data_IF_752452103833
#
_entry.id   IF_752452103833
#
_cell.length_a   1.000
_cell.length_b   1.000
_cell.length_c   1.000
_cell.angle_alpha   90.00
_cell.angle_beta   90.00
_cell.angle_gamma   90.00
#
_symmetry.space_group_name_H-M   'P 1'
#
loop_
_entity.id
_entity.type
_entity.pdbx_description
1 polymer ?
#
# COMPACT_ATOMS: atom_id res chain seq x y z
N UNK A 1 0.49 -22.37 -48.07
CA UNK A 1 2.19 -22.12 -47.88
C UNK A 1 1.85 -20.64 -47.92
N UNK A 2 2.37 -19.76 -47.08
CA UNK A 2 2.78 -18.97 -46.67
C UNK A 2 4.47 -18.62 -46.11
N UNK A 3 5.31 -18.04 -46.32
CA UNK A 3 6.40 -17.88 -45.60
C UNK A 3 6.47 -16.94 -44.07
N UNK A 4 6.77 -17.52 -42.86
CA UNK A 4 6.74 -16.71 -42.08
C UNK A 4 8.04 -15.65 -42.51
N UNK A 5 7.80 -14.98 -41.26
CA UNK A 5 8.86 -13.74 -41.26
C UNK A 5 9.71 -13.97 -39.88
N UNK A 6 10.34 -14.13 -39.80
CA UNK A 6 11.61 -14.08 -38.53
C UNK A 6 12.39 -12.40 -38.23
N UNK A 7 11.77 -12.14 -37.32
CA UNK A 7 12.20 -10.56 -37.15
C UNK A 7 13.44 -11.00 -36.23
N UNK A 8 14.91 -10.95 -36.47
CA UNK A 8 15.96 -11.06 -35.68
C UNK A 8 16.54 -9.37 -35.00
N UNK A 9 16.10 -9.51 -33.63
CA UNK A 9 16.73 -8.46 -32.97
C UNK A 9 17.91 -8.42 -32.53
N UNK A 10 18.84 -7.22 -33.28
CA UNK A 10 20.52 -7.46 -32.45
C UNK A 10 20.03 -6.16 -31.79
N UNK A 11 21.10 -6.91 -30.55
CA UNK A 11 21.79 -6.14 -29.62
C UNK A 11 22.82 -5.50 -29.61
N UNK A 12 22.64 -4.07 -29.88
CA UNK A 12 23.78 -3.62 -29.67
C UNK A 12 24.63 -3.71 -28.30
N UNK A 13 25.78 -4.08 -27.94
CA UNK A 13 26.34 -3.87 -26.84
C UNK A 13 27.19 -2.48 -26.95
N UNK A 14 26.87 -1.48 -26.73
CA UNK A 14 27.90 -0.46 -26.71
C UNK A 14 29.17 -0.72 -25.40
N UNK A 15 30.01 -0.32 -25.70
CA UNK A 15 31.30 -0.23 -25.03
C UNK A 15 31.55 1.10 -23.88
N UNK A 16 32.04 0.84 -22.70
CA UNK A 16 32.02 1.77 -21.91
C UNK A 16 33.59 2.38 -22.25
N UNK A 17 33.70 3.45 -22.79
CA UNK A 17 35.53 3.84 -23.09
C UNK A 17 35.36 4.57 -21.28
N UNK A 18 36.86 4.12 -21.32
CA UNK A 18 37.74 4.72 -20.27
C UNK A 18 38.20 6.32 -20.32
N UNK A 19 37.81 7.29 -19.15
CA UNK A 19 38.12 8.40 -19.38
C UNK A 19 39.47 8.56 -18.59
N UNK A 20 40.47 8.91 -19.09
CA UNK A 20 41.27 9.62 -18.46
C UNK A 20 41.75 10.41 -17.49
N UNK A 21 42.54 10.44 -16.82
CA UNK A 21 42.76 11.26 -15.20
C UNK A 21 42.29 13.01 -15.00
N UNK A 22 41.81 12.19 -13.77
CA UNK A 22 41.68 13.92 -12.91
C UNK A 22 42.84 14.35 -11.92
N UNK A 23 43.00 15.55 -12.35
CA UNK A 23 44.11 16.34 -11.43
C UNK A 23 43.96 16.13 -9.63
N UNK A 24 44.57 15.39 -9.04
CA UNK A 24 44.87 15.69 -7.58
C UNK A 24 45.48 17.28 -7.58
N UNK A 25 44.42 17.73 -6.65
CA UNK A 25 45.13 19.11 -5.67
C UNK A 25 44.11 19.67 -4.77
N UNK A 26 44.28 19.85 -3.54
CA UNK A 26 44.46 21.00 -2.95
C UNK A 26 42.99 21.22 -1.76
N UNK A 27 43.11 20.97 -0.63
CA UNK A 27 42.40 22.05 0.57
C UNK A 27 41.12 22.24 0.55
N UNK A 28 40.54 21.05 1.53
CA UNK A 28 39.53 21.23 2.14
C UNK A 28 39.97 21.51 3.35
N UNK A 29 39.78 23.57 3.02
CA UNK A 29 40.03 23.60 4.50
C UNK A 29 38.58 23.38 5.20
N UNK A 30 38.66 22.96 6.69
CA UNK A 30 37.83 22.33 7.53
C UNK A 30 37.02 23.56 7.89
N UNK A 31 36.19 24.41 6.98
CA UNK A 31 34.79 24.91 7.73
C UNK A 31 34.34 24.29 9.09
N UNK A 32 33.71 24.89 10.15
CA UNK A 32 33.49 25.28 11.76
C UNK A 32 32.21 24.37 10.90
N UNK A 33 31.82 23.66 12.29
CA UNK A 33 30.61 23.05 12.45
C UNK A 33 29.19 23.79 12.61
N UNK A 34 28.91 24.00 11.34
CA UNK A 34 26.99 23.88 11.85
C UNK A 34 26.53 22.80 12.40
N UNK A 35 26.00 23.51 13.33
CA UNK A 35 25.05 22.88 14.18
C UNK A 35 24.23 21.97 13.23
N UNK A 36 23.94 20.45 13.25
CA UNK A 36 23.09 20.23 13.33
C UNK A 36 21.83 19.99 13.92
N UNK A 37 20.99 20.60 13.26
CA UNK A 37 19.25 21.11 14.25
C UNK A 37 19.30 19.61 14.97
N UNK A 38 19.28 19.79 16.48
CA UNK A 38 18.88 18.60 16.81
C UNK A 38 17.44 18.76 17.25
N UNK A 39 16.34 18.80 16.33
CA UNK A 39 15.12 19.14 16.27
C UNK A 39 14.35 17.71 15.22
N UNK A 40 15.94 17.02 14.58
CA UNK A 40 15.52 15.46 14.08
C UNK A 40 15.43 14.60 14.53
N UNK A 41 16.31 14.43 16.05
CA UNK A 41 16.52 13.38 16.47
C UNK A 41 15.58 12.87 17.78
N UNK A 42 14.91 14.19 18.23
CA UNK A 42 13.23 14.01 18.79
C UNK A 42 12.25 13.00 18.08
N UNK A 43 12.43 13.30 16.69
CA UNK A 43 11.21 12.94 16.13
C UNK A 43 11.55 11.29 15.52
N UNK A 44 12.61 10.66 15.61
CA UNK A 44 12.98 9.37 15.23
C UNK A 44 12.80 8.31 16.42
N UNK A 45 13.11 9.21 17.87
CA UNK A 45 12.60 8.42 18.88
C UNK A 45 11.61 8.28 19.50
N UNK A 46 10.23 9.41 18.64
CA UNK A 46 8.76 9.00 18.92
C UNK A 46 8.15 7.89 17.96
N UNK A 47 8.68 7.60 16.86
CA UNK A 47 8.50 6.32 15.91
C UNK A 47 8.72 5.22 16.24
N UNK A 48 9.74 5.25 17.42
CA UNK A 48 10.46 3.79 18.05
C UNK A 48 9.38 3.33 19.12
N UNK A 49 8.35 4.56 19.90
CA UNK A 49 7.51 4.16 20.67
C UNK A 49 6.00 3.80 20.40
N UNK A 50 5.79 4.16 19.02
CA UNK A 50 4.57 3.63 18.56
C UNK A 50 3.71 2.18 18.46
N UNK A 51 3.08 1.76 19.23
CA UNK A 51 2.55 0.80 19.66
C UNK A 51 1.49 0.88 19.01
N UNK A 52 1.26 -0.34 17.90
CA UNK A 52 -0.07 0.09 17.22
C UNK A 52 -1.35 -0.86 18.00
N UNK A 53 -2.51 -0.77 17.53
CA UNK A 53 -3.54 -0.64 18.28
C UNK A 53 -3.52 -1.97 18.04
N UNK A 54 -4.33 -3.14 19.03
CA UNK A 54 -4.65 -4.32 18.71
C UNK A 54 -6.31 -3.88 17.49
N UNK A 55 -6.11 -3.70 16.72
CA UNK A 55 -7.09 -3.70 15.18
C UNK A 55 -8.04 -5.11 15.35
N UNK A 56 -7.52 -6.31 15.44
CA UNK A 56 -8.49 -7.51 15.46
C UNK A 56 -9.32 -6.78 16.75
N UNK A 57 -9.08 -6.75 17.76
CA UNK A 57 -10.33 -6.34 18.98
C UNK A 57 -11.26 -5.25 18.35
N UNK A 58 -10.25 -4.19 18.26
CA UNK A 58 -11.32 -2.98 18.29
C UNK A 58 -11.98 -3.06 16.89
N UNK A 59 -11.76 -3.60 16.08
CA UNK A 59 -12.48 -3.83 14.55
C UNK A 59 -13.99 -4.41 14.77
N UNK A 60 -13.13 -5.77 15.53
CA UNK A 60 -14.45 -6.65 16.22
C UNK A 60 -14.56 -7.55 14.70
N UNK A 61 -13.98 -7.90 13.96
CA UNK A 61 -14.16 -8.84 12.66
C UNK A 61 -13.95 -10.23 13.36
N UNK A 62 -15.01 -10.75 12.40
CA UNK A 62 -15.39 -12.47 13.40
C UNK A 62 -13.99 -13.16 12.44
N UNK A 63 -14.02 -14.84 12.67
CA UNK A 63 -13.31 -15.75 12.00
C UNK A 63 -13.47 -15.20 10.75
N UNK A 64 -12.27 -15.63 10.18
CA UNK A 64 -11.93 -15.79 8.75
C UNK A 64 -11.60 -14.39 8.02
N UNK A 65 -10.89 -13.51 9.18
CA UNK A 65 -10.41 -12.63 8.84
C UNK A 65 -9.35 -11.94 9.29
N UNK A 66 -8.62 -11.52 8.35
CA UNK A 66 -6.99 -11.37 9.06
C UNK A 66 -6.44 -9.71 8.99
N UNK A 67 -6.56 -9.75 10.07
CA UNK A 67 -6.49 -8.04 10.17
C UNK A 67 -4.73 -7.46 10.13
N UNK A 68 -3.96 -6.82 9.18
CA UNK A 68 -3.29 -6.10 9.17
C UNK A 68 -2.71 -5.09 9.62
N UNK A 69 -2.34 -4.46 10.73
CA UNK A 69 -1.42 -2.79 10.71
C UNK A 69 -1.28 -1.96 9.16
N UNK A 70 -0.81 -1.10 8.73
CA UNK A 70 -0.76 -0.39 7.42
C UNK A 70 -1.48 -0.62 6.30
N UNK A 71 -0.50 -0.26 5.27
CA UNK A 71 -1.11 -0.18 3.89
C UNK A 71 -0.25 -1.51 2.57
N UNK A 72 -0.64 -2.50 2.10
CA UNK A 72 0.27 -3.72 1.17
C UNK A 72 1.15 -2.49 -0.14
N UNK A 73 2.32 -3.07 -0.16
CA UNK A 73 2.57 -2.29 -0.97
C UNK A 73 3.25 -1.54 -1.04
N UNK A 74 3.92 -1.09 -2.21
CA UNK A 74 4.67 -0.14 -2.33
C UNK A 74 4.06 1.34 -2.53
N UNK A 75 2.99 1.52 -2.77
CA UNK A 75 2.19 2.94 -2.48
C UNK A 75 1.09 2.53 -1.98
N UNK A 76 0.44 3.44 -0.57
CA UNK A 76 -0.08 3.45 0.05
C UNK A 76 -1.28 3.96 -0.71
N UNK A 77 -2.72 3.30 -0.75
CA UNK A 77 -3.87 4.34 -0.60
C UNK A 77 -4.04 5.14 0.28
N UNK A 78 -4.23 6.59 -0.39
CA UNK A 78 -4.37 7.56 0.24
C UNK A 78 -5.55 8.53 -0.55
N UNK A 79 -6.26 9.58 -0.13
CA UNK A 79 -7.09 10.74 -0.74
C UNK A 79 -6.98 11.68 -0.49
N UNK A 80 -7.15 12.77 -1.31
CA UNK A 80 -7.12 14.13 -0.88
C UNK A 80 -8.64 15.10 -1.21
N UNK A 81 -8.38 15.97 -0.52
CA UNK A 81 -9.86 16.74 -0.40
C UNK A 81 -9.62 17.99 -1.28
N UNK A 82 -10.52 17.71 -2.35
CA UNK A 82 -10.26 18.80 -3.46
C UNK A 82 -11.22 19.87 -3.16
N UNK A 83 -12.41 20.32 -2.81
CA UNK A 83 -13.63 21.08 -2.56
C UNK A 83 -13.33 21.32 -0.44
N UNK A 84 -13.92 22.53 -0.81
CA UNK A 84 -14.57 22.89 0.67
C UNK A 84 -15.58 22.70 1.29
N UNK A 85 -15.60 22.18 2.65
CA UNK A 85 -16.83 21.55 3.36
C UNK A 85 -17.18 20.27 3.09
N UNK A 86 -16.05 19.50 2.61
CA UNK A 86 -16.44 17.70 2.56
C UNK A 86 -17.01 17.14 3.86
N UNK A 87 -17.69 16.57 4.09
CA UNK A 87 -18.05 16.40 5.27
C UNK A 87 -18.85 14.52 4.99
N UNK A 88 -17.79 13.40 5.80
CA UNK A 88 -18.24 12.13 5.18
C UNK A 88 -18.97 11.29 6.81
N UNK A 89 -19.40 10.85 6.72
CA UNK A 89 -20.21 10.00 7.35
C UNK A 89 -19.35 8.53 7.98
N UNK A 90 -18.99 8.69 9.32
CA UNK A 90 -17.57 8.05 9.83
C UNK A 90 -18.49 7.38 10.80
N UNK A 91 -17.61 6.11 11.29
CA UNK A 91 -18.28 5.38 11.82
C UNK A 91 -17.35 5.27 13.09
N UNK A 92 -17.46 4.64 14.98
CA UNK A 92 -17.04 4.92 15.99
C UNK A 92 -15.91 4.07 15.49
N UNK A 93 -15.93 2.87 14.91
CA UNK A 93 -15.50 1.57 15.24
C UNK A 93 -15.16 1.25 13.80
N UNK A 94 -13.80 0.80 13.42
CA UNK A 94 -13.65 0.29 11.97
C UNK A 94 -14.52 -1.31 11.47
N UNK A 95 -15.69 -1.32 11.51
CA UNK A 95 -16.24 -2.59 10.87
C UNK A 95 -17.19 -1.81 10.08
N UNK A 96 -17.41 -2.52 9.24
CA UNK A 96 -19.40 -2.52 8.22
C UNK A 96 -20.23 -2.05 8.80
N UNK A 97 -20.36 -3.14 9.64
CA UNK A 97 -21.86 -3.30 10.30
C UNK A 97 -21.82 -2.15 11.44
N UNK A 98 -20.89 -1.39 11.72
CA UNK A 98 -20.91 -0.20 12.78
C UNK A 98 -21.64 1.21 12.06
N UNK A 99 -22.99 2.03 12.87
CA UNK A 99 -23.44 3.34 12.55
C UNK A 99 -22.49 4.01 11.92
N UNK A 100 -22.74 4.57 10.82
CA UNK A 100 -22.18 5.59 9.95
C UNK A 100 -23.04 6.92 10.97
N UNK A 101 -22.95 6.91 12.02
CA UNK A 101 -23.26 8.22 12.55
C UNK A 101 -21.92 9.22 13.36
N UNK A 102 -21.01 9.37 12.69
CA UNK A 102 -20.06 10.54 13.11
C UNK A 102 -19.98 11.31 11.69
N UNK A 103 -20.30 12.64 11.46
CA UNK A 103 -19.93 13.41 10.98
C UNK A 103 -18.39 14.13 10.69
N UNK A 104 -17.91 13.50 9.89
CA UNK A 104 -16.11 13.83 10.14
C UNK A 104 -15.97 15.32 8.73
N UNK A 105 -15.97 16.19 8.84
CA UNK A 105 -15.47 17.45 8.04
C UNK A 105 -14.43 17.72 7.66
N UNK A 106 -13.44 17.74 6.46
CA UNK A 106 -12.42 17.37 6.61
C UNK A 106 -11.66 19.16 5.78
N UNK A 107 -10.88 19.05 6.50
CA UNK A 107 -9.79 20.29 5.22
C UNK A 107 -9.71 20.02 3.86
N UNK A 108 -9.98 21.56 3.33
CA UNK A 108 -9.86 21.45 1.90
C UNK A 108 -8.12 21.56 1.71
N UNK A 109 -7.86 20.54 0.31
CA UNK A 109 -6.12 20.49 0.24
C UNK A 109 -5.60 19.51 0.82
N UNK A 110 -6.14 18.90 2.10
CA UNK A 110 -5.77 18.07 3.03
C UNK A 110 -5.14 16.85 1.86
N UNK A 111 -3.80 16.21 2.06
CA UNK A 111 -3.14 14.91 1.43
C UNK A 111 -3.28 13.50 2.39
N UNK A 112 -4.09 12.80 2.59
CA UNK A 112 -4.29 11.78 3.56
C UNK A 112 -3.98 10.69 3.04
N UNK A 113 -2.79 10.62 3.02
CA UNK A 113 -1.53 9.57 2.56
C UNK A 113 -0.26 9.13 3.55
N UNK A 114 0.39 7.92 3.92
CA UNK A 114 1.00 7.67 4.58
C UNK A 114 2.48 8.48 4.67
N UNK A 115 2.73 8.47 3.66
CA UNK A 115 3.89 9.59 3.08
C UNK A 115 3.89 11.31 3.31
N UNK A 116 2.74 11.42 3.97
CA UNK A 116 2.71 12.59 4.42
C UNK A 116 2.86 12.61 5.83
N UNK A 117 4.26 12.62 6.31
CA UNK A 117 4.87 12.58 7.67
C UNK A 117 4.24 13.94 8.36
N UNK A 118 4.35 15.05 8.39
CA UNK A 118 3.41 15.72 8.89
C UNK A 118 2.28 15.46 9.69
N UNK A 119 1.13 15.30 8.88
CA UNK A 119 0.06 14.38 9.10
C UNK A 119 -0.02 13.40 9.92
N UNK A 120 0.58 12.70 9.42
CA UNK A 120 1.25 10.76 10.40
C UNK A 120 1.99 11.52 11.47
N UNK A 121 2.75 12.22 11.53
CA UNK A 121 3.82 12.16 12.88
C UNK A 121 2.46 13.37 14.05
N UNK A 122 1.54 14.01 13.44
CA UNK A 122 0.66 14.30 14.55
C UNK A 122 -0.67 13.65 14.83
N UNK A 123 -0.19 12.34 14.89
CA UNK A 123 -1.20 11.75 14.70
C UNK A 123 -2.46 11.28 14.66
N UNK A 124 -2.80 11.97 13.14
CA UNK A 124 -3.74 12.74 12.39
C UNK A 124 -4.43 11.34 11.47
N UNK A 125 -3.57 10.33 11.37
CA UNK A 125 -3.65 9.43 10.23
C UNK A 125 -3.39 8.17 10.55
N UNK A 126 -4.24 6.75 10.36
CA UNK A 126 -3.77 5.71 10.47
C UNK A 126 -4.76 4.65 9.88
N UNK A 127 -3.64 3.83 9.18
CA UNK A 127 -4.55 2.23 7.76
C UNK A 127 -3.95 1.28 8.69
N UNK A 128 -5.51 0.04 8.26
CA UNK A 128 -5.43 -1.27 8.54
C UNK A 128 -6.54 -1.36 7.74
N UNK A 129 -6.04 -2.79 7.35
CA UNK A 129 -6.86 -3.41 6.36
C UNK A 129 -7.07 -5.00 7.13
N UNK A 130 -8.31 -5.12 6.69
CA UNK A 130 -9.41 -6.56 7.45
C UNK A 130 -8.90 -7.23 5.85
N UNK A 131 -8.73 -8.57 5.30
CA UNK A 131 -8.55 -9.21 4.32
C UNK A 131 -9.25 -10.81 4.86
N UNK A 132 -10.23 -11.02 4.09
CA UNK A 132 -11.33 -12.25 4.00
C UNK A 132 -10.07 -13.26 3.66
N UNK A 133 -9.83 -14.34 4.58
CA UNK A 133 -9.45 -15.40 4.27
C UNK A 133 -9.62 -16.53 3.44
N UNK A 134 -9.16 -17.23 2.58
CA UNK A 134 -9.91 -18.36 2.01
C UNK A 134 -8.79 -19.66 1.76
N UNK A 135 -9.31 -20.75 1.68
CA UNK A 135 -8.24 -22.14 1.57
C UNK A 135 -7.81 -21.83 -0.20
N UNK A 136 -6.22 -22.12 -0.44
CA UNK A 136 -5.54 -22.82 -1.58
C UNK A 136 -5.50 -24.09 -1.14
N UNK A 137 -5.42 -25.31 -2.36
CA UNK A 137 -5.23 -26.13 -2.57
C UNK A 137 -4.44 -26.43 -2.96
N UNK A 138 -3.19 -27.30 -2.98
CA UNK A 138 -2.25 -27.57 -4.09
C UNK A 138 -2.17 -28.88 -4.92
N UNK A 139 -2.19 -28.28 -6.16
CA UNK A 139 -2.80 -29.07 -7.46
C UNK A 139 -1.07 -30.55 -7.46
N UNK A 140 0.08 -30.02 -7.12
CA UNK A 140 1.20 -30.89 -7.40
C UNK A 140 1.69 -30.69 -5.73
N UNK A 141 3.09 -31.40 -5.86
CA UNK A 141 4.49 -31.52 -5.30
C UNK A 141 5.21 -30.64 -5.22
N UNK A 142 5.44 -29.45 -4.19
CA UNK A 142 5.88 -28.20 -4.39
C UNK A 142 7.09 -28.31 -3.26
N UNK A 143 7.94 -27.40 -3.99
CA UNK A 143 9.19 -27.04 -2.64
C UNK A 143 9.44 -25.16 -2.73
N UNK A 144 8.55 -24.75 -2.16
CA UNK A 144 8.37 -23.02 -2.18
C UNK A 144 9.69 -22.26 -0.83
N UNK A 145 10.22 -21.26 -1.55
CA UNK A 145 11.22 -20.63 -0.92
C UNK A 145 10.40 -19.50 -0.07
N UNK A 146 10.73 -19.16 0.91
CA UNK A 146 10.39 -18.27 1.63
C UNK A 146 11.82 -17.60 2.69
N UNK A 147 11.55 -16.04 3.01
CA UNK A 147 12.23 -15.64 3.95
C UNK A 147 11.98 -16.04 5.60
N UNK A 148 12.59 -16.60 6.35
CA UNK A 148 12.16 -16.68 8.02
C UNK A 148 12.09 -15.40 8.85
N UNK A 149 11.63 -15.77 9.37
CA UNK A 149 11.72 -14.28 10.54
C UNK A 149 13.25 -13.88 11.09
N UNK A 150 14.09 -14.84 11.14
CA UNK A 150 15.61 -14.51 10.85
C UNK A 150 16.23 -14.09 10.30
N UNK A 151 15.38 -13.47 8.78
CA UNK A 151 15.87 -13.05 7.72
C UNK A 151 16.81 -14.07 6.73
N UNK A 152 16.83 -15.33 7.14
CA UNK A 152 17.17 -16.78 6.15
C UNK A 152 16.27 -17.08 5.35
N UNK A 153 17.31 -17.44 3.82
CA UNK A 153 15.95 -18.22 2.79
C UNK A 153 16.01 -19.45 3.30
N UNK A 154 14.67 -19.87 3.40
CA UNK A 154 14.46 -21.65 3.54
C UNK A 154 13.63 -21.78 2.95
N UNK A 155 13.02 -23.45 2.99
CA UNK A 155 12.56 -23.93 1.79
C UNK A 155 11.09 -24.65 2.70
N UNK A 156 10.00 -24.39 2.22
CA UNK A 156 8.81 -25.15 2.74
C UNK A 156 8.45 -26.41 1.89
N UNK A 157 8.49 -27.42 2.06
CA UNK A 157 7.80 -29.20 1.22
C UNK A 157 6.39 -28.46 1.54
N UNK A 158 5.56 -28.84 0.44
CA UNK A 158 4.71 -28.61 0.26
C UNK A 158 4.08 -30.39 -0.39
N UNK A 159 2.97 -31.09 -0.42
CA UNK A 159 2.67 -31.83 -0.70
C UNK A 159 0.98 -31.68 -1.43
N UNK A 160 0.96 -32.73 -2.73
CA UNK A 160 -0.45 -32.41 -3.35
C UNK A 160 -1.09 -32.40 -2.70
N UNK A 161 -2.56 -31.89 -2.38
CA UNK A 161 -3.71 -32.04 -1.52
C UNK A 161 -3.62 -31.06 -0.36
N UNK A 162 -2.38 -30.84 -0.33
CA UNK A 162 -1.93 -29.59 1.22
C UNK A 162 -2.82 -28.70 0.77
N UNK A 163 -3.45 -27.75 2.40
CA UNK A 163 -4.31 -26.76 1.89
C UNK A 163 -3.63 -26.03 3.09
N UNK A 164 -3.36 -24.49 2.27
CA UNK A 164 -2.93 -23.50 2.94
C UNK A 164 -4.05 -22.71 2.73
N UNK A 165 -4.22 -21.65 4.14
CA UNK A 165 -5.04 -20.46 4.10
C UNK A 165 -4.30 -19.31 3.75
N UNK A 166 -4.87 -18.78 2.41
CA UNK A 166 -4.99 -17.14 2.00
C UNK A 166 -5.02 -16.48 2.91
N UNK A 167 -4.34 -15.53 3.82
CA UNK A 167 -4.68 -14.37 4.90
C UNK A 167 -4.71 -12.64 3.76
N UNK A 168 -3.37 -12.33 2.71
CA UNK A 168 -3.49 -11.29 2.18
C UNK A 168 -2.46 -11.17 1.49
N UNK A 169 -2.39 -10.05 0.44
CA UNK A 169 -1.50 -9.65 -0.68
C UNK A 169 -0.98 -8.73 0.39
N UNK A 170 0.46 -8.59 -0.06
CA UNK A 170 1.43 -7.56 0.61
C UNK A 170 1.80 -6.56 -0.52
N UNK A 171 1.56 -6.74 -2.02
CA UNK A 171 2.29 -6.24 -2.86
C UNK A 171 3.29 -6.48 -3.46
N UNK A 172 3.49 -6.07 -4.58
CA UNK A 172 5.08 -6.56 -5.49
C UNK A 172 5.18 -7.97 -5.94
N UNK A 173 3.77 -8.68 -6.02
CA UNK A 173 3.74 -9.93 -5.92
C UNK A 173 4.17 -10.87 -5.51
N UNK A 174 3.62 -10.11 -3.85
CA UNK A 174 3.83 -11.30 -2.70
C UNK A 174 2.50 -11.65 -1.73
N UNK A 175 2.23 -12.59 -1.48
CA UNK A 175 1.12 -12.86 -0.60
C UNK A 175 1.26 -13.61 0.96
N UNK A 176 0.86 -13.31 2.17
CA UNK A 176 1.04 -13.85 3.29
C UNK A 176 -0.36 -15.48 3.13
N UNK A 177 0.50 -16.12 3.42
CA UNK A 177 -0.31 -17.65 3.42
C UNK A 177 -0.11 -18.42 5.09
N UNK A 178 -0.86 -19.42 5.56
CA UNK A 178 -0.64 -19.59 6.51
C UNK A 178 -1.15 -21.55 5.83
N UNK A 179 0.02 -22.23 6.96
CA UNK A 179 0.35 -23.78 6.69
C UNK A 179 0.61 -24.13 8.11
N UNK A 180 -0.13 -24.77 8.72
CA UNK A 180 0.09 -26.05 9.96
C UNK A 180 0.77 -24.41 11.25
N UNK A 181 -0.46 -23.28 11.16
CA UNK A 181 -0.41 -22.65 12.05
C UNK A 181 0.98 -21.80 12.08
N UNK A 182 2.03 -21.84 10.95
CA UNK A 182 2.67 -20.58 10.68
C UNK A 182 2.25 -19.64 9.24
N UNK A 183 2.65 -18.05 9.62
CA UNK A 183 2.80 -17.96 8.63
C UNK A 183 4.07 -17.50 7.20
N UNK A 184 3.70 -17.60 6.11
CA UNK A 184 4.90 -17.87 4.93
C UNK A 184 4.50 -16.56 4.20
N UNK A 185 5.40 -15.67 3.79
CA UNK A 185 5.66 -14.93 2.62
C UNK A 185 6.13 -15.41 1.47
N UNK A 186 5.21 -15.66 0.47
CA UNK A 186 5.28 -16.28 -0.78
C UNK A 186 5.03 -15.49 -2.21
N UNK A 187 5.38 -16.10 -2.63
CA UNK A 187 5.87 -15.15 -4.45
C UNK A 187 4.26 -15.70 -4.98
N UNK A 188 3.43 -15.45 -5.51
CA UNK A 188 2.22 -15.53 -5.81
C UNK A 188 1.72 -15.93 -7.04
N UNK A 189 3.20 -15.87 -7.89
CA UNK A 189 3.60 -16.19 -9.55
C UNK A 189 4.04 -18.17 -8.91
N UNK A 190 4.21 -17.98 -8.13
CA UNK A 190 4.53 -19.45 -7.61
C UNK A 190 3.57 -20.38 -7.39
N UNK A 191 2.80 -19.51 -6.39
CA UNK A 191 1.16 -20.01 -6.06
C UNK A 191 0.26 -20.30 -6.70
N UNK A 192 0.26 -19.21 -8.25
CA UNK A 192 -0.32 -19.65 -9.11
C UNK A 192 -0.28 -20.98 -10.15
N UNK A 193 1.20 -21.09 -10.13
CA UNK A 193 1.61 -22.48 -10.54
C UNK A 193 1.49 -23.88 -9.91
N UNK A 194 1.42 -23.73 -8.68
CA UNK A 194 0.97 -25.13 -7.92
C UNK A 194 0.13 -25.40 -6.48
N UNK A 195 -0.79 -24.23 -7.18
CA UNK A 195 -2.25 -24.22 -6.81
C UNK A 195 -3.54 -24.42 -7.26
N UNK A 196 -4.77 -24.35 -6.68
CA UNK A 196 -5.85 -24.25 -7.31
C UNK A 196 -6.66 -22.02 -7.21
N UNK A 197 -5.65 -21.87 -6.62
CA UNK A 197 -6.06 -20.29 -6.85
C UNK A 197 -6.33 -19.21 -8.15
N UNK A 198 -7.01 -18.65 -8.17
CA UNK A 198 -7.79 -18.36 -9.63
C UNK A 198 -7.59 -17.02 -9.81
N UNK A 199 -7.50 -16.15 -7.71
CA UNK A 199 -7.70 -14.91 -7.66
C UNK A 199 -6.16 -14.14 -6.38
N UNK A 200 -6.20 -14.03 -6.68
CA UNK A 200 -4.84 -13.75 -5.19
C UNK A 200 -5.82 -12.40 -4.51
N UNK A 201 -6.56 -12.13 -5.02
CA UNK A 201 -7.53 -10.93 -4.22
C UNK A 201 -8.55 -11.26 -3.46
N UNK A 202 -8.32 -11.52 -1.78
CA UNK A 202 -9.25 -12.12 -1.31
C UNK A 202 -10.42 -10.41 -0.96
N UNK A 203 -11.86 -10.45 -0.32
CA UNK A 203 -12.34 -9.33 0.04
C UNK A 203 -11.87 -8.86 1.23
N UNK A 204 -11.52 -7.36 0.66
CA UNK A 204 -10.48 -6.81 1.56
C UNK A 204 -11.51 -5.16 2.35
N UNK A 205 -11.55 -5.09 3.15
CA UNK A 205 -11.81 -3.68 4.08
C UNK A 205 -10.27 -2.78 4.33
N UNK A 206 -10.63 -1.75 3.55
CA UNK A 206 -9.77 -0.78 4.05
C UNK A 206 -9.74 0.26 5.02
N UNK A 207 -9.31 0.78 5.66
CA UNK A 207 -9.74 1.42 7.01
C UNK A 207 -8.59 2.48 7.26
N UNK A 208 -9.17 3.56 6.74
CA UNK A 208 -8.59 5.10 7.31
C UNK A 208 -9.21 5.82 8.75
N UNK A 209 -8.55 6.20 9.48
CA UNK A 209 -8.80 6.94 10.76
C UNK A 209 -8.14 8.12 10.55
N UNK A 210 -8.74 9.08 10.27
CA UNK A 210 -8.62 10.62 10.05
C UNK A 210 -8.93 11.47 11.53
N UNK A 211 -8.26 12.61 11.66
CA UNK A 211 -8.66 13.69 12.67
C UNK A 211 -9.30 14.75 11.80
N UNK A 212 -10.31 14.81 11.94
CA UNK A 212 -11.66 15.88 11.68
C UNK A 212 -11.50 17.28 12.23
N UNK A 213 -12.07 18.13 11.34
CA UNK A 213 -11.99 19.94 11.89
C UNK A 213 -12.29 20.15 13.35
N UNK A 214 -13.12 18.86 14.05
CA UNK A 214 -13.65 19.48 15.16
C UNK A 214 -12.92 18.94 16.62
N UNK A 215 -11.39 17.82 15.66
CA UNK A 215 -10.89 17.40 16.67
C UNK A 215 -10.98 15.72 16.84
N UNK A 216 -12.22 14.73 16.53
CA UNK A 216 -12.82 14.35 16.61
C UNK A 216 -11.97 12.97 15.66
N UNK A 217 -11.89 11.87 15.79
CA UNK A 217 -10.96 10.90 15.03
C UNK A 217 -11.70 9.41 15.16
N UNK A 218 -12.77 9.42 13.96
CA UNK A 218 -13.52 8.68 13.57
C UNK A 218 -12.61 7.87 12.72
N UNK A 219 -13.24 6.25 11.67
CA UNK A 219 -12.81 5.25 11.39
C UNK A 219 -13.92 5.94 9.65
N UNK A 220 -13.23 5.79 8.80
CA UNK A 220 -13.72 5.55 7.66
C UNK A 220 -13.30 3.93 6.78
N UNK A 221 -13.96 4.19 5.35
CA UNK A 221 -13.95 2.85 4.86
C UNK A 221 -13.58 3.93 3.77
N UNK A 222 -12.08 3.01 3.02
CA UNK A 222 -11.26 4.26 2.00
C UNK A 222 -12.27 4.19 0.75
N UNK A 223 -12.90 2.79 0.42
CA UNK A 223 -14.01 2.93 -0.68
C UNK A 223 -14.74 3.92 -0.56
N UNK A 224 -15.36 4.34 0.30
CA UNK A 224 -16.59 5.38 0.67
C UNK A 224 -16.26 6.64 0.57
N UNK A 225 -14.84 7.03 1.36
CA UNK A 225 -14.02 7.95 0.68
C UNK A 225 -14.13 8.43 -0.68
N UNK A 226 -13.35 7.79 -0.97
CA UNK A 226 -12.81 7.96 -2.22
C UNK A 226 -13.95 8.06 -3.63
N UNK A 227 -15.08 7.49 -2.95
CA UNK A 227 -16.30 7.55 -3.78
C UNK A 227 -16.91 8.95 -3.66
N UNK A 228 -16.89 9.47 -2.36
CA UNK A 228 -17.43 10.88 -2.05
C UNK A 228 -17.31 11.92 -2.69
N UNK A 229 -18.21 13.09 -3.36
CA UNK A 229 -17.89 14.04 -3.80
C UNK A 229 -16.83 14.80 -2.97
N UNK A 230 -16.07 16.12 -4.32
CA UNK A 230 -15.57 16.32 -3.61
C UNK A 230 -13.86 15.94 -2.61
N UNK A 231 -13.56 14.45 -3.23
CA UNK A 231 -12.65 13.82 -2.75
C UNK A 231 -11.99 13.30 -3.91
N UNK A 232 -10.97 12.96 -4.25
CA UNK A 232 -10.06 12.03 -5.38
C UNK A 232 -9.03 11.30 -4.37
N UNK A 233 -8.72 10.13 -5.46
CA UNK A 233 -7.40 9.21 -4.64
C UNK A 233 -6.37 10.60 -4.88
N UNK A 234 -5.32 10.26 -3.66
CA UNK A 234 -4.21 11.03 -3.68
C UNK A 234 -3.00 11.32 -4.73
N UNK A 235 -2.59 11.73 -5.03
CA UNK A 235 -1.63 12.43 -6.13
C UNK A 235 -0.40 11.27 -5.45
N UNK A 236 0.28 10.57 -6.64
CA UNK A 236 1.69 10.13 -5.89
C UNK A 236 2.64 10.93 -6.40
N UNK A 237 3.40 12.01 -5.59
CA UNK A 237 4.39 12.93 -5.84
C UNK A 237 6.08 12.67 -6.42
N UNK A 238 5.96 11.37 -5.50
CA UNK A 238 7.32 10.67 -5.69
C UNK A 238 7.82 9.97 -4.21
N UNK A 239 8.45 9.38 -4.73
CA UNK A 239 8.92 8.12 -3.06
C UNK A 239 8.82 8.87 -1.81
N UNK A 240 8.27 8.64 -1.09
CA UNK A 240 8.23 8.92 0.26
C UNK A 240 8.31 10.47 0.26
N UNK A 241 7.39 11.25 -0.38
CA UNK A 241 7.57 12.98 -0.66
C UNK A 241 6.30 13.20 -1.13
N UNK A 242 5.31 12.83 0.06
CA UNK A 242 3.68 13.69 -0.05
C UNK A 242 4.06 14.65 0.56
N UNK A 243 2.78 15.57 0.25
CA UNK A 243 2.71 16.64 1.15
C UNK A 243 1.17 16.80 0.56
N UNK A 244 0.50 17.96 1.58
CA UNK A 244 -0.68 18.50 1.44
C UNK A 244 -0.71 19.07 -0.35
N UNK A 245 -1.79 19.11 -1.05
CA UNK A 245 -1.76 19.58 -2.27
C UNK A 245 -2.03 21.36 -2.20
N UNK A 246 -1.53 21.66 -3.11
CA UNK A 246 -1.75 22.70 -3.67
C UNK A 246 -3.60 23.26 -4.21
N UNK A 247 -3.50 24.54 -4.05
CA UNK A 247 -4.97 25.25 -5.01
C UNK A 247 -4.53 24.93 -6.91
N UNK A 248 -3.67 24.82 -6.83
CA UNK A 248 -3.25 25.02 -8.58
C UNK A 248 -3.42 23.52 -8.62
N UNK A 249 -3.26 22.42 -8.10
CA UNK A 249 -3.51 21.27 -8.36
C UNK A 249 -4.81 20.86 -8.72
N UNK A 250 -5.90 21.06 -8.06
CA UNK A 250 -7.00 21.04 -8.08
C UNK A 250 -7.62 20.39 -9.07
N UNK A 251 -7.40 21.00 -10.37
CA UNK A 251 -8.01 20.84 -11.45
C UNK A 251 -7.25 19.21 -11.78
N UNK A 252 -5.99 19.71 -12.36
CA UNK A 252 -5.47 18.38 -13.00
C UNK A 252 -6.09 16.80 -12.41
N UNK A 253 -5.92 16.99 -10.84
CA UNK A 253 -5.80 15.62 -10.26
C UNK A 253 -7.64 15.39 -10.29
N UNK A 254 -8.44 16.49 -10.41
CA UNK A 254 -9.95 16.10 -10.58
C UNK A 254 -9.99 14.89 -12.00
N UNK A 255 -9.32 15.84 -12.78
CA UNK A 255 -9.35 15.51 -14.16
C UNK A 255 -8.50 13.79 -14.65
N UNK A 256 -7.11 13.55 -13.95
CA UNK A 256 -6.84 12.43 -13.70
C UNK A 256 -8.12 11.47 -13.15
N UNK A 257 -8.28 11.77 -11.71
CA UNK A 257 -9.34 10.78 -11.01
C UNK A 257 -10.56 10.73 -12.12
N UNK A 258 -11.29 11.39 -12.90
CA UNK A 258 -12.45 11.17 -13.86
C UNK A 258 -11.68 10.21 -14.89
N UNK A 259 -10.35 10.60 -15.64
CA UNK A 259 -9.77 9.47 -16.32
C UNK A 259 -9.60 8.28 -16.13
N UNK A 260 -8.80 7.77 -14.78
CA UNK A 260 -8.98 6.47 -13.95
C UNK A 260 -10.47 6.30 -13.81
N UNK A 261 -11.07 6.63 -13.31
CA UNK A 261 -12.69 6.13 -13.32
C UNK A 261 -12.90 5.56 -14.46
N UNK A 262 -13.22 6.32 -15.53
CA UNK A 262 -13.89 5.68 -16.90
C UNK A 262 -13.18 4.80 -17.30
N UNK A 263 -11.85 4.50 -17.55
CA UNK A 263 -10.48 3.36 -17.86
C UNK A 263 -10.67 2.32 -16.75
N UNK A 264 -11.24 2.14 -15.60
CA UNK A 264 -11.83 1.28 -15.23
C UNK A 264 -12.77 0.71 -14.89
N UNK A 265 -14.08 1.56 -15.28
CA UNK A 265 -15.30 1.17 -16.08
C UNK A 265 -15.30 0.38 -17.25
N UNK A 266 -14.43 0.89 -18.11
CA UNK A 266 -14.40 0.19 -19.34
C UNK A 266 -13.87 -1.22 -19.41
N UNK A 267 -12.71 -1.67 -18.24
CA UNK A 267 -12.38 -2.49 -17.91
C UNK A 267 -13.05 -3.48 -17.40
N UNK A 268 -14.14 -3.39 -16.95
CA UNK A 268 -15.03 -3.74 -15.80
C UNK A 268 -15.89 -4.27 -16.61
N UNK A 269 -16.45 -3.97 -17.95
CA UNK A 269 -17.29 -4.49 -19.00
C UNK A 269 -16.71 -5.21 -20.22
N UNK A 270 -15.50 -5.33 -20.05
CA UNK A 270 -14.77 -5.95 -21.28
C UNK A 270 -15.05 -7.61 -20.83
N UNK A 271 -15.54 -7.87 -22.26
CA UNK A 271 -15.83 -9.77 -21.81
C UNK A 271 -14.56 -10.48 -21.13
N UNK A 272 -14.97 -11.39 -20.91
CA UNK A 272 -13.62 -12.19 -19.90
C UNK A 272 -13.37 -13.10 -21.54
N UNK A 273 -12.54 -13.20 -22.50
CA UNK A 273 -11.87 -14.24 -23.44
C UNK A 273 -11.81 -15.43 -22.84
#
# INVERSE_FOLDING_TARGET
MKPGWIFAAAIALAACGQSPDAPQDSDIVATDGSELDTADAGQLSRASDYVAPDYAKLSGYGEGWYISPGWPGEYPAGFVVLDEGVTLQARARPNPAAPRDTACTLPRLANYQLWNYPRVSADKLEFFVATKTFPVTLTQDAAVEYVSDAGSMQVLELKQGDQLNYLRYLGEGFAILSFDGTEYDINEAELMDITDIRDSKGEEDEWVRVTCADGSQPWLLYDEVVAAPGIAPSPITGYGDASDITADQVDSIRFDAELNAAAAAEAADAPLE
#
